data_IF_088742190312
#
_entry.id   IF_088742190312
#
_cell.length_a   1.000
_cell.length_b   1.000
_cell.length_c   1.000
_cell.angle_alpha   90.00
_cell.angle_beta   90.00
_cell.angle_gamma   90.00
#
_symmetry.space_group_name_H-M   'P 1'
#
loop_
_entity.id
_entity.type
_entity.pdbx_description
1 polymer ?
#
# COMPACT_ATOMS: atom_id res chain seq x y z
N UNK A 1 -24.69 15.92 6.72
CA UNK A 1 -24.71 15.11 5.42
C UNK A 1 -23.69 14.06 5.45
N UNK A 2 -23.03 12.71 5.21
CA UNK A 2 -22.52 12.05 5.60
C UNK A 2 -21.97 11.28 4.20
N UNK A 3 -21.06 10.34 4.38
CA UNK A 3 -21.04 9.63 3.54
C UNK A 3 -21.90 8.69 2.79
N UNK A 4 -22.41 8.24 3.31
CA UNK A 4 -23.53 7.08 2.88
C UNK A 4 -24.68 7.72 2.37
N UNK A 5 -24.50 9.20 2.64
CA UNK A 5 -25.99 9.95 1.58
C UNK A 5 -25.39 10.56 0.39
N UNK A 6 -23.99 10.18 0.02
CA UNK A 6 -23.35 10.52 -1.44
C UNK A 6 -23.38 9.00 -2.36
N UNK A 7 -23.11 8.11 -1.08
CA UNK A 7 -23.02 6.67 -2.10
C UNK A 7 -24.57 6.15 -2.35
N UNK A 8 -25.85 6.37 -1.81
CA UNK A 8 -27.01 6.67 -2.27
C UNK A 8 -27.19 7.39 -2.78
N UNK A 9 -26.53 8.70 -3.34
CA UNK A 9 -27.37 9.73 -4.61
C UNK A 9 -26.35 9.29 -5.55
N UNK A 10 -25.53 8.26 -5.64
CA UNK A 10 -24.90 7.69 -6.50
C UNK A 10 -23.42 8.77 -7.01
N UNK A 11 -23.30 9.66 -6.26
CA UNK A 11 -22.69 10.85 -6.31
C UNK A 11 -20.94 9.97 -5.54
N UNK A 12 -20.48 9.01 -4.83
CA UNK A 12 -19.80 8.08 -4.76
C UNK A 12 -20.37 7.12 -5.00
N UNK A 13 -18.69 6.23 -5.46
CA UNK A 13 -18.58 4.91 -5.76
C UNK A 13 -17.66 4.21 -4.90
N UNK A 14 -18.13 2.81 -3.98
CA UNK A 14 -16.99 2.27 -3.76
C UNK A 14 -15.94 2.10 -4.33
N UNK A 15 -14.28 2.55 -4.33
CA UNK A 15 -13.40 1.71 -5.02
C UNK A 15 -13.47 0.35 -4.85
N UNK A 16 -13.00 -0.22 -6.17
CA UNK A 16 -12.74 -1.79 -5.75
C UNK A 16 -11.82 -1.86 -6.82
N UNK A 17 -10.26 -2.27 -6.10
CA UNK A 17 -9.54 -2.00 -6.03
C UNK A 17 -9.08 -3.63 -7.54
N UNK A 18 -8.49 -3.49 -8.80
CA UNK A 18 -7.94 -3.93 -9.73
C UNK A 18 -6.71 -4.93 -9.47
N UNK A 19 -6.55 -6.13 -9.93
CA UNK A 19 -5.72 -6.99 -10.18
C UNK A 19 -4.28 -6.33 -10.65
N UNK A 20 -4.23 -5.40 -11.49
CA UNK A 20 -3.13 -4.32 -12.02
C UNK A 20 -2.67 -3.31 -10.63
N UNK A 21 -3.66 -2.87 -10.15
CA UNK A 21 -3.10 -2.14 -9.23
C UNK A 21 -3.01 -2.42 -7.65
N UNK A 22 -3.74 -3.76 -7.50
CA UNK A 22 -2.60 -4.68 -6.38
C UNK A 22 -1.53 -5.34 -6.77
N UNK A 23 -0.98 -5.23 -7.81
CA UNK A 23 0.26 -6.01 -8.95
C UNK A 23 0.79 -4.93 -8.33
N UNK A 24 0.58 -3.02 -9.07
CA UNK A 24 1.84 -2.59 -8.37
C UNK A 24 2.13 -2.30 -7.38
N UNK A 25 0.90 -2.35 -6.49
CA UNK A 25 1.47 -1.74 -4.92
C UNK A 25 2.49 -3.03 -4.24
N UNK A 26 1.78 -4.37 -4.78
CA UNK A 26 3.05 -5.26 -4.63
C UNK A 26 4.72 -4.82 -4.95
N UNK A 27 4.62 -5.05 -5.98
CA UNK A 27 5.96 -4.48 -6.91
C UNK A 27 6.32 -3.45 -6.27
N UNK A 28 5.97 -2.70 -5.39
CA UNK A 28 6.35 -1.82 -4.62
C UNK A 28 7.23 -2.31 -3.38
N UNK A 29 6.24 -3.25 -2.93
CA UNK A 29 6.32 -3.54 -1.50
C UNK A 29 8.35 -4.52 -1.66
N UNK A 30 7.96 -5.30 -2.99
CA UNK A 30 8.92 -5.94 -3.39
C UNK A 30 10.27 -5.62 -3.50
N UNK A 31 10.14 -3.96 -4.14
CA UNK A 31 11.33 -3.17 -4.29
C UNK A 31 11.79 -2.36 -3.16
N UNK A 32 10.79 -2.25 -1.95
CA UNK A 32 11.44 -1.62 -0.73
C UNK A 32 11.90 -2.52 0.15
N UNK A 33 11.75 -3.85 0.12
CA UNK A 33 12.33 -5.03 0.84
C UNK A 33 13.68 -5.22 0.29
N UNK A 34 13.91 -5.14 -0.98
CA UNK A 34 14.95 -5.19 -1.70
C UNK A 34 15.91 -3.95 -1.20
N UNK A 35 15.46 -3.14 -1.51
CA UNK A 35 16.48 -1.33 -0.88
C UNK A 35 16.38 -1.73 0.89
N UNK A 36 15.81 -1.97 1.44
CA UNK A 36 16.31 -2.16 3.02
C UNK A 36 17.14 -2.82 3.25
N UNK A 37 17.39 -3.49 2.30
CA UNK A 37 19.12 -4.55 2.67
C UNK A 37 20.23 -3.95 1.84
N UNK A 38 20.17 -2.77 1.12
CA UNK A 38 21.30 -2.00 0.87
C UNK A 38 22.05 -1.32 1.60
N UNK A 39 23.68 -1.92 1.24
CA UNK A 39 24.65 -1.10 2.47
C UNK A 39 24.35 0.41 2.86
N UNK A 40 25.05 0.83 4.20
CA UNK A 40 25.27 2.14 3.98
C UNK A 40 23.68 3.06 4.91
N UNK A 41 23.08 1.95 4.46
CA UNK A 41 21.63 2.18 5.30
C UNK A 41 21.47 2.05 7.16
N UNK A 42 21.54 2.85 7.69
CA UNK A 42 21.47 2.62 9.40
C UNK A 42 20.12 1.77 9.57
N UNK A 43 20.14 1.13 10.62
CA UNK A 43 19.31 0.38 11.49
C UNK A 43 18.15 0.51 11.37
N UNK A 44 18.09 1.93 11.89
CA UNK A 44 16.59 2.66 12.05
C UNK A 44 15.66 2.85 10.42
N UNK A 45 16.51 3.13 9.76
CA UNK A 45 16.06 2.96 8.12
C UNK A 45 15.75 1.83 7.39
N UNK A 46 16.64 0.91 7.32
CA UNK A 46 16.23 -0.23 7.35
C UNK A 46 14.79 -0.89 7.88
N UNK A 47 14.72 -1.19 9.08
CA UNK A 47 13.46 -1.33 9.76
C UNK A 47 12.39 -0.50 9.12
N UNK A 48 12.31 0.87 9.01
CA UNK A 48 11.23 1.74 8.54
C UNK A 48 10.77 1.59 7.07
N UNK A 49 11.62 1.03 5.80
CA UNK A 49 11.40 1.06 4.76
C UNK A 49 10.88 -0.70 4.61
N UNK A 50 11.40 -1.45 5.55
CA UNK A 50 11.11 -2.77 5.50
C UNK A 50 9.71 -2.79 6.30
N UNK A 51 9.16 -2.59 7.11
CA UNK A 51 7.77 -2.53 8.00
C UNK A 51 6.72 -1.85 7.02
N UNK A 52 7.29 -0.22 6.30
CA UNK A 52 6.50 0.29 5.25
C UNK A 52 6.19 -0.97 3.73
N UNK A 53 6.83 -1.44 2.95
CA UNK A 53 6.42 -2.27 2.38
C UNK A 53 5.82 -3.62 3.04
N UNK A 54 5.75 -4.08 4.20
CA UNK A 54 5.04 -5.43 4.65
C UNK A 54 3.66 -4.48 4.96
N UNK A 55 3.46 -3.17 5.42
CA UNK A 55 2.23 -2.75 5.72
C UNK A 55 1.49 -2.25 4.05
N UNK A 56 1.96 -2.12 3.34
CA UNK A 56 1.70 -1.74 1.68
C UNK A 56 1.42 -3.61 1.45
N UNK A 57 1.93 -4.32 1.52
CA UNK A 57 1.44 -5.86 1.25
C UNK A 57 0.34 -6.45 1.89
N UNK A 58 -0.11 -6.22 2.90
CA UNK A 58 -0.98 -6.31 4.14
C UNK A 58 -1.77 -5.72 3.35
N UNK A 59 -1.98 -4.24 3.15
CA UNK A 59 -3.24 -3.43 2.42
C UNK A 59 -3.45 -4.22 1.03
N UNK A 60 -2.94 -4.03 0.07
CA UNK A 60 -3.11 -4.19 -0.98
C UNK A 60 -3.91 -6.21 -0.98
N UNK A 61 -3.91 -7.04 -0.28
CA UNK A 61 -4.30 -7.89 0.30
C UNK A 61 -5.39 -8.60 0.65
N UNK A 62 -5.89 -7.00 1.66
CA UNK A 62 -7.22 -7.23 2.44
C UNK A 62 -7.99 -6.63 1.69
#
# INVERSE_FOLDING_TARGET
MGFENWAASGWLSAHRPTREEIANLLAIADRDLDDCRREGLSADWQFAIAYNALLQAAVATS
#
